data_IF_891435589086
#
_entry.id   IF_891435589086
#
_cell.length_a   1.000
_cell.length_b   1.000
_cell.length_c   1.000
_cell.angle_alpha   90.00
_cell.angle_beta   90.00
_cell.angle_gamma   90.00
#
_symmetry.space_group_name_H-M   'P 1'
#
loop_
_entity.id
_entity.type
_entity.pdbx_description
1 polymer ?
#
# COMPACT_ATOMS: atom_id res chain seq x y z
N UNK A 1 -0.40 24.87 26.40
CA UNK A 1 -0.72 24.17 25.32
C UNK A 1 -1.85 23.30 25.48
N UNK A 2 -2.54 22.80 26.67
CA UNK A 2 -3.58 21.91 26.88
C UNK A 2 -4.61 22.64 27.00
N UNK A 3 -4.87 23.88 26.52
CA UNK A 3 -6.31 24.40 26.87
C UNK A 3 -7.20 24.47 25.79
N UNK A 4 -6.48 23.79 24.38
CA UNK A 4 -7.35 24.02 22.92
C UNK A 4 -8.19 21.89 23.33
N UNK A 5 -7.54 21.36 24.09
CA UNK A 5 -7.81 19.96 23.64
C UNK A 5 -9.31 19.45 24.84
N UNK A 6 -9.40 20.54 26.09
CA UNK A 6 -10.41 20.38 27.17
C UNK A 6 -10.32 19.09 27.87
N UNK A 7 -8.09 19.15 28.14
CA UNK A 7 -8.31 18.35 29.21
C UNK A 7 -7.53 18.76 30.20
N UNK A 8 -7.41 18.16 31.56
CA UNK A 8 -6.38 18.67 32.62
C UNK A 8 -5.43 17.58 32.09
N UNK A 9 -4.29 17.82 32.75
CA UNK A 9 -2.81 17.18 32.60
C UNK A 9 -2.95 16.03 33.84
N UNK A 10 -3.20 16.33 34.65
CA UNK A 10 -3.23 15.17 36.03
C UNK A 10 -4.50 14.86 35.98
N UNK A 11 -5.91 14.74 35.43
CA UNK A 11 -6.79 14.02 35.46
C UNK A 11 -6.98 13.43 33.83
N UNK A 12 -6.33 13.68 32.82
CA UNK A 12 -6.54 13.04 31.44
C UNK A 12 -8.15 13.18 30.92
N UNK A 13 -8.24 12.44 29.98
CA UNK A 13 -9.57 12.19 29.77
C UNK A 13 -10.79 11.61 30.12
N UNK A 14 -11.90 12.31 30.36
CA UNK A 14 -12.84 11.17 30.82
C UNK A 14 -13.46 10.44 30.15
N UNK A 15 -13.67 9.17 30.23
CA UNK A 15 -14.19 8.20 30.02
C UNK A 15 -15.62 8.82 28.87
N UNK A 16 -16.45 8.92 28.85
CA UNK A 16 -17.41 9.27 27.92
C UNK A 16 -16.78 10.67 26.80
N UNK A 17 -15.75 11.58 26.90
CA UNK A 17 -14.97 12.19 26.16
C UNK A 17 -14.32 11.05 25.14
N UNK A 18 -13.76 10.14 25.85
CA UNK A 18 -12.76 9.42 25.06
C UNK A 18 -13.49 8.60 24.40
N UNK A 19 -14.96 8.29 24.56
CA UNK A 19 -15.80 7.41 23.46
C UNK A 19 -16.20 8.25 22.70
N UNK A 20 -16.81 9.50 23.02
CA UNK A 20 -17.05 10.34 21.95
C UNK A 20 -16.07 10.60 20.60
N UNK A 21 -14.88 11.04 21.43
CA UNK A 21 -13.58 11.35 20.31
C UNK A 21 -13.49 9.68 19.69
N UNK A 22 -13.53 8.44 20.37
CA UNK A 22 -13.10 7.73 19.18
C UNK A 22 -14.44 7.43 18.09
N UNK A 23 -15.65 7.39 18.45
CA UNK A 23 -16.84 7.67 17.19
C UNK A 23 -16.25 8.10 16.20
N UNK A 24 -15.75 9.60 16.81
CA UNK A 24 -15.30 10.77 15.15
C UNK A 24 -14.07 10.52 14.60
N UNK A 25 -13.49 10.03 15.56
CA UNK A 25 -11.69 9.74 14.52
C UNK A 25 -11.79 8.10 14.76
N UNK A 26 -12.04 6.93 14.57
CA UNK A 26 -12.32 5.70 14.78
C UNK A 26 -10.78 5.40 15.85
N UNK A 27 -10.62 4.03 15.40
CA UNK A 27 -9.49 3.40 15.97
C UNK A 27 -8.12 3.80 15.46
N UNK A 28 -7.53 3.99 16.36
CA UNK A 28 -5.85 4.11 16.16
C UNK A 28 -5.37 3.00 15.50
N UNK A 29 -5.75 2.74 14.28
CA UNK A 29 -4.98 1.54 13.51
C UNK A 29 -4.56 2.18 11.75
N UNK A 30 -3.83 1.77 11.56
CA UNK A 30 -2.96 1.89 9.92
C UNK A 30 -4.13 0.70 9.40
N UNK A 31 -5.20 1.29 8.66
CA UNK A 31 -5.69 0.59 7.73
C UNK A 31 -4.56 -0.65 7.06
N UNK A 32 -4.90 -1.83 6.83
CA UNK A 32 -4.01 -2.69 5.93
C UNK A 32 -4.18 -2.47 4.51
N UNK A 33 -3.90 -2.24 3.60
CA UNK A 33 -3.39 -1.85 2.33
C UNK A 33 -3.68 -3.50 2.14
N UNK A 34 -4.98 -3.62 1.11
CA UNK A 34 -5.78 -5.26 0.87
C UNK A 34 -4.67 -5.65 -0.15
N UNK A 35 -4.23 -6.75 0.07
CA UNK A 35 -3.39 -8.01 -0.45
C UNK A 35 -3.66 -7.38 -2.10
N UNK A 36 -2.84 -6.74 -3.02
CA UNK A 36 -3.16 -7.02 -4.12
C UNK A 36 -3.15 -8.22 -4.96
N UNK A 37 -4.18 -8.83 -5.57
CA UNK A 37 -4.03 -10.12 -5.86
C UNK A 37 -2.98 -10.14 -6.75
N UNK A 38 -2.17 -10.97 -7.28
CA UNK A 38 -1.08 -11.25 -8.30
C UNK A 38 -1.78 -11.01 -9.47
N UNK A 39 -2.91 -11.52 -10.11
CA UNK A 39 -3.00 -11.46 -11.50
C UNK A 39 -3.79 -10.11 -11.40
N UNK A 40 -4.39 -9.24 -10.44
CA UNK A 40 -4.47 -7.85 -10.39
C UNK A 40 -3.24 -6.91 -10.96
N UNK A 41 -2.60 -7.13 -10.45
CA UNK A 41 -1.26 -6.64 -10.41
C UNK A 41 -0.41 -6.78 -11.82
N UNK A 42 -0.51 -8.04 -12.39
CA UNK A 42 -0.53 -8.08 -14.17
C UNK A 42 -1.42 -7.06 -14.62
N UNK A 43 -2.31 -7.21 -14.72
CA UNK A 43 -3.67 -6.56 -15.34
C UNK A 43 -3.14 -5.27 -15.49
N UNK A 44 -2.79 -4.44 -14.57
CA UNK A 44 -2.64 -3.05 -13.69
C UNK A 44 -1.02 -2.43 -14.79
N UNK A 45 -0.22 -3.62 -14.80
CA UNK A 45 1.29 -3.40 -15.45
C UNK A 45 0.81 -3.57 -17.23
N UNK A 46 -0.51 -4.22 -17.58
CA UNK A 46 -0.91 -3.99 -18.93
C UNK A 46 -2.01 -2.61 -19.39
N UNK A 47 -1.85 -2.13 -18.11
CA UNK A 47 -2.95 -1.03 -18.37
C UNK A 47 -2.36 0.43 -18.60
N UNK A 48 -1.04 0.41 -18.62
CA UNK A 48 0.05 1.55 -18.81
C UNK A 48 0.20 1.84 -20.16
N UNK A 49 0.63 2.90 -20.68
CA UNK A 49 0.69 3.58 -22.27
C UNK A 49 1.56 2.89 -22.44
N UNK A 50 2.86 3.26 -21.81
CA UNK A 50 4.44 2.76 -22.43
C UNK A 50 3.83 1.04 -22.88
N UNK A 51 3.10 0.11 -21.42
CA UNK A 51 2.97 -1.28 -21.74
C UNK A 51 2.16 -2.18 -22.88
N UNK A 52 1.40 -1.03 -23.42
CA UNK A 52 0.15 -0.86 -24.38
C UNK A 52 1.49 -0.93 -25.63
N UNK A 53 2.46 0.12 -25.50
CA UNK A 53 2.79 0.73 -26.88
C UNK A 53 4.03 -0.44 -27.09
N UNK A 54 4.58 -1.36 -26.13
CA UNK A 54 4.99 -2.76 -26.13
C UNK A 54 4.82 -3.80 -26.33
N UNK A 55 3.33 -3.85 -26.26
CA UNK A 55 2.45 -5.25 -26.23
C UNK A 55 2.34 -4.99 -28.03
N UNK A 56 1.91 -3.60 -28.43
CA UNK A 56 1.67 -3.45 -30.12
C UNK A 56 2.61 -3.53 -30.40
N UNK A 57 4.19 -3.63 -29.89
CA UNK A 57 5.38 -3.99 -30.77
C UNK A 57 5.70 -5.12 -30.86
N UNK A 58 5.52 -5.87 -29.72
CA UNK A 58 5.61 -7.45 -29.77
C UNK A 58 5.17 -8.15 -31.02
N UNK A 59 3.53 -7.61 -30.90
CA UNK A 59 2.79 -8.31 -31.73
C UNK A 59 2.68 -7.26 -33.21
N UNK A 60 3.46 -6.66 -33.44
CA UNK A 60 4.12 -6.18 -34.89
C UNK A 60 4.99 -7.10 -35.14
N UNK A 61 6.63 -7.57 -34.48
CA UNK A 61 7.25 -8.39 -34.35
C UNK A 61 6.91 -9.73 -35.06
N UNK A 62 5.84 -10.40 -33.97
CA UNK A 62 5.17 -12.05 -34.30
C UNK A 62 4.87 -11.64 -35.42
N UNK A 63 3.82 -10.51 -36.01
CA UNK A 63 3.35 -10.25 -37.23
C UNK A 63 4.13 -10.51 -38.39
N UNK A 64 5.76 -10.08 -38.46
CA UNK A 64 6.33 -10.13 -39.62
C UNK A 64 7.28 -11.34 -39.02
N UNK A 65 7.09 -12.50 -38.13
CA UNK A 65 8.04 -13.51 -38.08
C UNK A 65 9.47 -13.15 -37.22
N UNK A 66 9.48 -12.09 -36.94
CA UNK A 66 10.94 -11.73 -35.90
C UNK A 66 10.40 -12.35 -34.60
N UNK A 67 10.91 -13.19 -34.37
CA UNK A 67 10.44 -14.30 -33.07
C UNK A 67 11.84 -13.43 -32.37
N UNK A 68 12.95 -13.26 -32.63
CA UNK A 68 14.18 -12.53 -32.05
C UNK A 68 13.51 -11.50 -31.46
N UNK A 69 13.20 -10.30 -32.11
CA UNK A 69 12.49 -9.31 -31.43
C UNK A 69 11.05 -9.14 -30.60
N UNK A 70 10.50 -10.07 -31.06
CA UNK A 70 8.72 -10.21 -30.26
C UNK A 70 9.25 -10.89 -29.12
N UNK A 71 10.03 -12.11 -28.79
CA UNK A 71 11.00 -12.36 -27.38
C UNK A 71 11.14 -11.93 -26.86
N UNK A 72 12.01 -10.67 -26.99
CA UNK A 72 13.11 -9.54 -26.42
C UNK A 72 12.18 -8.77 -25.89
N UNK A 73 11.12 -8.82 -26.56
CA UNK A 73 10.26 -7.34 -25.65
C UNK A 73 9.40 -7.96 -25.04
N UNK A 74 8.85 -9.47 -24.56
CA UNK A 74 7.87 -10.13 -24.55
C UNK A 74 8.67 -10.37 -22.90
N UNK A 75 10.60 -10.51 -23.02
CA UNK A 75 11.35 -10.65 -21.93
C UNK A 75 11.43 -9.75 -20.84
N UNK A 76 11.42 -8.34 -21.54
CA UNK A 76 11.36 -7.28 -20.96
C UNK A 76 10.03 -7.27 -19.97
N UNK A 77 8.89 -7.10 -20.64
CA UNK A 77 8.00 -7.34 -19.64
C UNK A 77 7.48 -8.03 -18.83
N UNK A 78 8.07 -8.99 -18.99
CA UNK A 78 8.30 -10.15 -17.93
C UNK A 78 8.93 -9.63 -16.60
N UNK A 79 10.17 -9.49 -16.89
CA UNK A 79 11.07 -8.83 -15.88
C UNK A 79 10.48 -7.81 -15.38
N UNK A 80 9.58 -6.92 -15.95
CA UNK A 80 9.26 -5.72 -15.53
C UNK A 80 7.57 -5.82 -14.62
N UNK A 81 7.48 -6.96 -15.18
CA UNK A 81 6.33 -7.93 -14.06
C UNK A 81 6.86 -8.45 -12.60
N UNK A 82 8.01 -9.07 -12.76
CA UNK A 82 8.42 -9.96 -11.50
C UNK A 82 9.35 -8.70 -10.93
N UNK A 83 9.57 -7.48 -11.51
CA UNK A 83 9.99 -6.24 -10.73
C UNK A 83 9.44 -5.53 -10.08
N UNK A 84 7.72 -5.25 -10.68
CA UNK A 84 7.03 -4.94 -10.35
C UNK A 84 6.01 -5.55 -9.02
N UNK A 85 6.83 -6.85 -8.83
CA UNK A 85 5.73 -7.99 -7.68
C UNK A 85 6.81 -7.75 -6.68
N UNK A 86 8.23 -7.95 -7.15
CA UNK A 86 8.84 -7.68 -5.63
C UNK A 86 9.01 -6.69 -5.22
N UNK A 87 9.01 -5.43 -5.76
CA UNK A 87 8.47 -3.72 -4.93
C UNK A 87 7.38 -3.59 -4.24
N UNK A 88 6.36 -4.73 -4.85
CA UNK A 88 4.78 -4.90 -4.05
C UNK A 88 4.90 -5.29 -2.73
N UNK A 89 5.60 -6.48 -2.61
CA UNK A 89 6.01 -7.28 -1.68
C UNK A 89 6.84 -6.83 -0.68
N UNK A 90 7.51 -6.16 -0.94
CA UNK A 90 8.51 -5.15 -0.52
C UNK A 90 7.28 -3.97 0.65
N UNK A 91 7.20 -3.99 -0.53
CA UNK A 91 6.12 -2.32 0.41
C UNK A 91 5.38 -2.96 0.99
N UNK A 92 4.36 -4.00 0.91
CA UNK A 92 4.00 -4.78 1.86
C UNK A 92 4.74 -4.81 3.11
N UNK A 93 5.61 -5.62 3.24
CA UNK A 93 6.43 -6.13 4.44
C UNK A 93 7.14 -5.05 5.04
N UNK A 94 7.86 -3.38 4.33
CA UNK A 94 8.05 -2.26 5.18
C UNK A 94 6.76 -1.88 5.81
N UNK A 95 5.22 -1.75 5.56
CA UNK A 95 4.21 -1.61 5.92
C UNK A 95 3.81 -2.24 7.35
N UNK A 96 3.97 -3.66 7.21
CA UNK A 96 4.35 -4.48 8.68
C UNK A 96 5.31 -4.66 9.55
N UNK A 97 6.69 -3.92 9.06
CA UNK A 97 7.61 -3.76 9.97
C UNK A 97 7.08 -2.61 10.86
N UNK A 98 6.34 -1.59 10.06
CA UNK A 98 6.18 -0.44 10.68
C UNK A 98 4.77 -0.38 12.34
N UNK A 99 3.71 -1.57 11.20
CA UNK A 99 2.90 -1.76 12.27
C UNK A 99 3.35 -2.73 13.68
N UNK A 100 4.45 -3.30 13.18
CA UNK A 100 4.84 -3.99 14.31
C UNK A 100 5.64 -3.33 15.46
N UNK A 101 6.43 -1.98 15.01
CA UNK A 101 7.14 -0.96 15.57
C UNK A 101 5.74 -0.23 16.35
N UNK A 102 4.67 0.17 15.45
CA UNK A 102 3.27 0.78 15.68
C UNK A 102 2.36 0.14 17.31
N UNK A 103 2.75 -1.20 17.24
CA UNK A 103 2.12 -1.80 18.05
C UNK A 103 2.94 -1.62 19.71
N UNK A 104 3.12 -0.19 20.20
CA UNK A 104 3.20 0.47 21.62
C UNK A 104 2.10 0.25 22.18
N UNK A 105 1.90 -0.01 23.22
CA UNK A 105 0.66 -0.02 23.77
C UNK A 105 0.94 1.56 24.57
N UNK A 106 0.28 2.43 24.62
CA UNK A 106 -0.05 4.01 24.86
C UNK A 106 -0.14 3.35 26.38
N UNK A 107 0.64 4.18 27.26
CA UNK A 107 -0.40 4.41 28.71
C UNK A 107 -1.14 5.65 28.56
N UNK A 108 -1.72 5.88 28.84
CA UNK A 108 -2.79 6.83 28.95
C UNK A 108 -3.65 6.84 30.54
N UNK A 109 -3.54 8.27 30.97
CA UNK A 109 -4.41 8.32 32.16
C UNK A 109 -5.85 8.83 31.81
N UNK A 110 -6.86 8.93 32.40
CA UNK A 110 -8.28 8.91 32.00
C UNK A 110 -8.61 8.65 33.47
N UNK A 111 -9.87 10.04 33.77
CA UNK A 111 -10.44 9.82 35.08
C UNK A 111 -9.40 9.99 36.36
N UNK A 112 -8.03 10.42 36.41
CA UNK A 112 -6.78 10.65 37.70
C UNK A 112 -6.03 9.12 37.41
#
# INVERSE_FOLDING_TARGET
>A
MLAGLGVSADEGLDEDDARGRRAVFGPNRIAARRAVSAPRLLLHQFGGPVACLLGAAAALAFYFGDREAGGAVVAVLAINALIGFVTELKAVSSIEALRALGGRTAHVRRAG
#
